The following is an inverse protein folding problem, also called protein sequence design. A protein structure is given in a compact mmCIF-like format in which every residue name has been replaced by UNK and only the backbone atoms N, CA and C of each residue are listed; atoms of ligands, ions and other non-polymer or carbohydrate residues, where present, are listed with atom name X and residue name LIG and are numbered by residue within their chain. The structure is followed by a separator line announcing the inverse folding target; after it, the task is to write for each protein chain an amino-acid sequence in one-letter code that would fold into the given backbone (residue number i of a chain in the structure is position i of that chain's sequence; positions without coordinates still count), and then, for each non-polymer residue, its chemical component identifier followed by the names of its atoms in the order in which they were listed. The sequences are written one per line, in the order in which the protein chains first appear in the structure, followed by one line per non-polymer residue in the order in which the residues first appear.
data_IF_295450847896
#
_entry.id   IF_295450847896
#
_cell.length_a   1.000
_cell.length_b   1.000
_cell.length_c   1.000
_cell.angle_alpha   90.00
_cell.angle_beta   90.00
_cell.angle_gamma   90.00
#
_symmetry.space_group_name_H-M   'P 1'
#
loop_
_entity.id
_entity.type
_entity.pdbx_description
1 polymer ?
#
# COMPACT_ATOMS: atom_id res chain seq x y z
N UNK A 1 3.93 70.93 10.59
CA UNK A 1 3.32 69.42 9.39
C UNK A 1 4.47 68.87 9.75
N UNK A 2 4.08 67.62 10.32
CA UNK A 2 5.55 66.42 10.32
C UNK A 2 4.77 65.13 10.39
N UNK A 3 3.41 65.20 10.50
CA UNK A 3 2.95 63.55 10.38
C UNK A 3 2.55 63.59 9.46
N UNK A 4 3.17 63.57 8.32
CA UNK A 4 3.06 62.70 7.03
C UNK A 4 4.20 61.51 6.71
N UNK A 5 5.35 61.93 7.58
CA UNK A 5 6.70 61.24 6.94
C UNK A 5 6.56 59.80 7.60
N UNK A 6 5.78 59.92 9.01
CA UNK A 6 5.89 58.67 9.51
C UNK A 6 5.09 57.62 8.63
N UNK A 7 3.91 58.49 8.59
CA UNK A 7 3.47 57.14 7.78
C UNK A 7 3.29 56.65 6.03
N UNK A 8 4.30 57.39 5.70
CA UNK A 8 4.97 57.08 4.93
C UNK A 8 6.21 56.08 4.49
N UNK A 9 6.84 56.06 5.98
CA UNK A 9 8.46 55.33 6.39
C UNK A 9 7.46 53.74 6.67
N UNK A 10 6.27 53.49 7.30
CA UNK A 10 5.31 52.33 7.66
C UNK A 10 5.02 51.85 6.23
N UNK A 11 4.25 52.62 5.95
CA UNK A 11 3.53 51.75 4.29
C UNK A 11 5.18 51.14 3.50
N UNK A 12 6.36 51.89 3.59
CA UNK A 12 7.20 51.21 2.77
C UNK A 12 7.86 49.88 3.57
N UNK A 13 8.11 50.06 4.70
CA UNK A 13 8.42 48.70 5.67
C UNK A 13 7.45 47.45 5.19
N UNK A 14 6.30 47.53 5.66
CA UNK A 14 5.05 46.66 5.20
C UNK A 14 5.43 46.87 3.66
N UNK A 15 5.67 47.37 2.66
CA UNK A 15 5.84 47.00 0.97
C UNK A 15 7.29 45.91 1.08
N UNK A 16 8.45 46.28 2.05
CA UNK A 16 9.68 45.70 1.34
C UNK A 16 9.28 44.43 2.26
N UNK A 17 8.69 44.16 3.45
CA UNK A 17 8.53 42.84 4.12
C UNK A 17 7.87 42.16 3.38
N UNK A 18 6.63 42.87 2.86
CA UNK A 18 5.78 42.18 1.74
C UNK A 18 6.34 41.24 0.53
N UNK A 19 6.82 42.55 0.10
CA UNK A 19 7.86 41.74 -1.12
C UNK A 19 9.19 40.83 -0.80
N UNK A 20 9.63 40.81 0.29
CA UNK A 20 10.90 39.61 0.93
C UNK A 20 10.08 38.46 1.22
N UNK A 21 9.31 38.59 1.54
CA UNK A 21 8.13 37.27 2.01
C UNK A 21 7.46 36.36 0.85
N UNK A 22 7.02 37.42 -0.15
CA UNK A 22 6.77 36.90 -1.60
C UNK A 22 7.56 35.75 -2.35
N UNK A 23 8.88 36.73 -2.57
CA UNK A 23 10.41 36.11 -2.81
C UNK A 23 10.61 35.23 -2.32
N UNK A 24 10.57 35.10 -0.44
CA UNK A 24 10.97 33.99 -0.17
C UNK A 24 9.83 32.52 -0.66
N UNK A 25 8.76 32.95 -0.44
CA UNK A 25 7.69 31.97 -0.74
C UNK A 25 7.99 31.36 -2.30
N UNK A 26 8.55 32.00 -3.48
CA UNK A 26 8.67 31.66 -4.52
C UNK A 26 10.02 31.14 -4.78
N UNK A 27 10.95 31.55 -3.76
CA UNK A 27 12.62 30.71 -3.90
C UNK A 27 12.87 29.83 -3.25
N UNK A 28 11.91 29.35 -2.32
CA UNK A 28 11.76 28.08 -1.20
C UNK A 28 10.89 26.94 -2.53
N UNK A 29 11.68 25.97 -2.47
CA UNK A 29 10.99 24.79 -3.33
C UNK A 29 9.77 24.31 -2.19
N UNK A 30 9.08 24.70 -2.21
CA UNK A 30 7.68 24.10 -1.26
C UNK A 30 7.69 22.60 -1.47
N UNK A 31 7.76 22.06 0.41
CA UNK A 31 8.50 21.26 0.72
C UNK A 31 7.49 19.82 0.22
N UNK A 32 7.78 19.34 -0.81
CA UNK A 32 7.04 18.38 -1.21
C UNK A 32 5.87 17.62 -0.02
N UNK A 33 4.84 17.83 -0.17
CA UNK A 33 4.05 17.34 0.69
C UNK A 33 4.31 15.61 0.66
N UNK A 34 5.25 15.44 1.79
CA UNK A 34 5.79 14.01 2.43
C UNK A 34 4.27 13.26 2.65
N UNK A 35 4.06 12.10 2.62
CA UNK A 35 3.04 11.17 3.50
C UNK A 35 1.99 10.99 2.58
N UNK A 36 0.98 10.02 2.65
CA UNK A 36 0.49 9.82 2.11
C UNK A 36 -0.33 10.40 0.88
N UNK A 37 -0.40 9.83 -0.34
CA UNK A 37 -0.98 10.61 -1.46
C UNK A 37 -2.36 9.99 -2.08
N UNK A 38 -2.29 9.02 -2.40
CA UNK A 38 -3.39 8.09 -2.80
C UNK A 38 -3.50 6.88 -1.83
N UNK A 39 -5.44 6.50 -1.27
CA UNK A 39 -5.52 5.20 -0.90
C UNK A 39 -6.54 4.62 -1.66
N UNK A 40 -5.97 3.09 -2.10
CA UNK A 40 -7.29 2.50 -2.61
C UNK A 40 -7.39 0.78 -1.46
N UNK A 41 -9.14 0.45 -1.57
CA UNK A 41 -8.61 -0.31 -0.72
C UNK A 41 -10.30 -1.22 -1.66
N UNK A 42 -9.76 -2.42 -1.42
CA UNK A 42 -10.88 -3.52 -1.83
C UNK A 42 -10.89 -4.36 -0.82
N UNK A 43 -12.56 -5.15 -0.97
CA UNK A 43 -12.89 -6.25 0.12
C UNK A 43 -13.66 -7.50 -0.32
N UNK A 44 -13.23 -8.49 0.08
CA UNK A 44 -14.51 -9.55 -0.60
C UNK A 44 -14.19 -10.31 0.50
N UNK A 45 -15.81 -10.67 0.51
CA UNK A 45 -16.30 -11.81 1.67
C UNK A 45 -16.25 -13.28 1.59
N UNK A 46 -15.85 -13.12 0.10
CA UNK A 46 -16.02 -14.93 -0.84
C UNK A 46 -14.80 -15.76 0.04
N UNK A 47 -15.73 -16.64 0.00
CA UNK A 47 -14.63 -18.25 0.73
C UNK A 47 -14.20 -18.73 -0.71
N UNK A 48 -12.43 -18.48 -0.91
CA UNK A 48 -11.51 -19.17 -1.51
C UNK A 48 -10.92 -20.26 -0.98
N UNK A 49 -11.28 -21.49 -2.18
CA UNK A 49 -10.54 -22.79 -1.44
C UNK A 49 -9.14 -22.77 -2.09
N UNK A 50 -7.68 -23.38 -1.51
CA UNK A 50 -6.81 -23.51 -1.59
C UNK A 50 -6.83 -25.16 -2.67
N UNK A 51 -5.78 -24.90 -4.12
CA UNK A 51 -5.65 -26.19 -4.60
C UNK A 51 -4.22 -27.24 -4.52
N UNK A 52 -4.65 -28.58 -3.83
CA UNK A 52 -3.97 -29.33 -3.15
C UNK A 52 -2.46 -29.35 -3.77
N UNK A 53 -2.80 -29.05 -5.33
CA UNK A 53 -0.74 -28.82 -6.03
C UNK A 53 0.28 -27.57 -5.75
N UNK A 54 -0.10 -26.53 -4.82
CA UNK A 54 0.51 -25.61 -5.09
C UNK A 54 0.50 -24.87 -5.68
N UNK A 55 -0.79 -24.71 -6.14
CA UNK A 55 -0.96 -23.99 -7.95
C UNK A 55 -1.59 -22.41 -7.41
N UNK A 56 -1.02 -21.78 -7.77
CA UNK A 56 -1.64 -20.08 -7.62
C UNK A 56 -3.06 -20.14 -7.82
N UNK A 57 -4.04 -19.66 -6.91
CA UNK A 57 -5.23 -18.94 -6.94
C UNK A 57 -4.96 -17.81 -7.11
N UNK A 58 -5.14 -16.98 -8.03
CA UNK A 58 -5.67 -15.27 -7.40
C UNK A 58 -7.41 -14.70 -6.87
N UNK A 59 -6.84 -14.12 -6.29
CA UNK A 59 -7.76 -13.39 -5.46
C UNK A 59 -8.34 -12.35 -6.30
N UNK A 60 -8.88 -12.55 -8.05
CA UNK A 60 -9.43 -11.60 -8.59
C UNK A 60 -10.17 -10.31 -7.97
N UNK A 61 -11.06 -10.79 -7.14
CA UNK A 61 -12.05 -9.84 -5.91
C UNK A 61 -11.54 -8.16 -5.58
N UNK A 62 -10.39 -8.59 -5.24
CA UNK A 62 -9.92 -7.89 -4.50
C UNK A 62 -8.50 -7.14 -5.81
N UNK A 63 -8.74 -7.13 -6.85
CA UNK A 63 -7.85 -6.71 -7.93
C UNK A 63 -7.68 -5.30 -7.88
N UNK A 64 -6.69 -4.27 -7.29
CA UNK A 64 -6.79 -2.70 -7.20
C UNK A 64 -5.93 -2.37 -8.60
N UNK A 65 -6.56 -1.40 -9.00
CA UNK A 65 -5.93 -1.01 -10.22
C UNK A 65 -5.41 0.27 -9.77
N UNK A 66 -4.08 1.14 -9.62
CA UNK A 66 -3.57 1.96 -9.15
C UNK A 66 -2.52 2.63 -10.23
N UNK A 67 -2.11 4.13 -9.66
CA UNK A 67 -1.24 5.11 -10.12
C UNK A 67 -0.06 5.28 -9.34
N UNK A 68 1.31 4.72 -9.68
CA UNK A 68 2.11 5.25 -9.22
C UNK A 68 2.98 6.49 -10.19
N UNK A 69 2.97 7.92 -9.50
CA UNK A 69 3.59 8.94 -10.15
C UNK A 69 5.19 8.87 -10.22
N UNK A 70 6.43 9.92 -10.42
CA UNK A 70 7.36 10.02 -10.20
C UNK A 70 7.86 10.33 -8.93
N UNK A 71 8.78 9.76 -8.27
CA UNK A 71 8.88 9.44 -6.81
C UNK A 71 8.64 9.13 -5.78
N UNK A 72 7.24 8.74 -6.16
CA UNK A 72 6.16 7.95 -5.31
C UNK A 72 6.90 7.06 -4.49
N UNK A 73 6.96 5.93 -3.43
CA UNK A 73 6.81 4.76 -3.41
C UNK A 73 5.35 4.04 -2.95
N UNK A 74 5.02 2.91 -2.73
CA UNK A 74 3.92 2.02 -2.29
C UNK A 74 3.75 1.46 -1.42
N UNK A 75 3.09 1.19 -0.93
CA UNK A 75 2.70 0.44 0.53
C UNK A 75 1.37 -0.53 0.14
N UNK A 76 1.49 -1.65 0.66
CA UNK A 76 0.29 -2.87 0.43
C UNK A 76 0.50 -3.10 1.50
N UNK A 77 -0.87 -3.75 1.81
CA UNK A 77 -1.65 -4.37 3.19
C UNK A 77 -2.46 -5.31 2.64
N UNK A 78 -2.23 -6.70 3.09
CA UNK A 78 -3.44 -7.63 2.74
C UNK A 78 -3.71 -8.18 4.11
N UNK A 79 -4.86 -8.39 4.67
CA UNK A 79 -5.50 -9.12 5.50
C UNK A 79 -6.44 -10.33 5.47
N UNK A 80 -6.63 -11.31 6.11
CA UNK A 80 -7.85 -12.13 5.76
C UNK A 80 -7.87 -13.36 6.77
N UNK A 81 -9.05 -14.21 6.86
CA UNK A 81 -9.16 -14.82 8.16
C UNK A 81 -9.05 -16.20 7.30
N UNK A 82 -7.65 -17.23 7.79
CA UNK A 82 -7.29 -18.56 6.75
C UNK A 82 -7.66 -19.44 7.81
N UNK A 83 -8.40 -20.69 7.56
CA UNK A 83 -8.55 -21.82 7.97
C UNK A 83 -7.68 -22.88 7.39
N UNK A 84 -6.92 -23.89 8.28
CA UNK A 84 -6.31 -25.25 7.54
C UNK A 84 -7.19 -26.14 7.99
N UNK A 85 -7.08 -27.67 7.50
CA UNK A 85 -7.98 -28.43 8.05
C UNK A 85 -7.42 -29.81 7.95
N UNK A 86 -7.18 -30.23 9.12
CA UNK A 86 -6.55 -31.48 9.56
C UNK A 86 -6.44 -32.28 8.64
N UNK A 87 -5.57 -32.81 7.79
CA UNK A 87 -5.00 -34.24 7.56
C UNK A 87 -3.52 -34.64 7.16
N UNK A 88 -2.55 -33.85 7.74
CA UNK A 88 -0.92 -33.35 8.09
C UNK A 88 -0.83 -32.13 8.12
N UNK A 89 0.31 -31.88 7.81
CA UNK A 89 0.79 -30.79 7.46
C UNK A 89 0.44 -30.10 6.61
N UNK A 90 -0.30 -28.66 6.77
CA UNK A 90 -1.36 -28.28 6.30
C UNK A 90 -0.62 -26.61 6.35
N UNK A 91 -0.72 -26.23 5.06
CA UNK A 91 -0.07 -24.65 4.77
C UNK A 91 -0.91 -23.86 3.68
N UNK A 92 -0.86 -22.79 3.92
CA UNK A 92 -1.48 -21.74 2.53
C UNK A 92 -0.26 -20.58 2.52
N UNK A 93 0.11 -20.20 1.68
CA UNK A 93 1.35 -19.28 1.27
C UNK A 93 0.25 -18.42 0.34
N UNK A 94 0.82 -17.05 1.19
CA UNK A 94 0.46 -15.79 0.46
C UNK A 94 1.38 -15.18 -0.49
N UNK A 95 1.33 -14.47 -1.64
CA UNK A 95 2.06 -13.22 -2.31
C UNK A 95 1.29 -12.41 -2.63
N UNK A 96 1.88 -11.01 -2.68
CA UNK A 96 1.58 -10.19 -3.69
C UNK A 96 1.81 -10.68 -4.87
N UNK A 97 1.02 -10.22 -6.35
CA UNK A 97 1.30 -10.39 -7.75
C UNK A 97 0.52 -9.00 -8.13
N UNK A 98 2.15 -8.32 -8.77
CA UNK A 98 1.98 -7.10 -9.49
C UNK A 98 2.17 -7.23 -10.81
N UNK A 99 1.34 -6.33 -11.46
CA UNK A 99 1.11 -6.86 -13.31
C UNK A 99 1.32 -8.07 -13.44
N UNK A 100 0.92 -9.36 -12.91
CA UNK A 100 0.98 -10.26 -13.45
C UNK A 100 1.72 -11.58 -12.71
N UNK A 101 2.81 -10.74 -11.36
CA UNK A 101 4.08 -11.01 -11.36
C UNK A 101 4.07 -11.20 -9.87
N UNK A 102 4.70 -12.38 -9.53
CA UNK A 102 4.47 -13.05 -7.90
C UNK A 102 6.13 -11.43 -7.74
N UNK A 103 5.71 -11.11 -6.82
CA UNK A 103 6.29 -9.99 -6.03
C UNK A 103 7.34 -11.07 -4.62
N UNK A 104 8.57 -11.00 -4.83
CA UNK A 104 9.34 -11.64 -3.96
C UNK A 104 9.97 -10.55 -3.08
N UNK A 105 10.94 -11.32 -2.36
CA UNK A 105 11.81 -10.65 -1.32
C UNK A 105 13.00 -9.87 -2.20
N UNK A 106 13.36 -8.49 -1.63
CA UNK A 106 12.65 -8.34 -0.25
C UNK A 106 11.70 -7.25 -0.32
N UNK A 107 11.02 -6.74 -1.41
CA UNK A 107 10.08 -5.85 -1.55
C UNK A 107 8.33 -6.37 -0.49
N UNK A 108 8.47 -7.72 -1.04
CA UNK A 108 7.18 -8.16 -0.05
C UNK A 108 7.58 -9.87 0.28
N UNK A 109 8.03 -10.35 1.69
CA UNK A 109 8.19 -11.46 1.80
C UNK A 109 7.28 -12.28 1.62
N UNK A 110 7.28 -14.09 1.51
CA UNK A 110 6.49 -14.86 1.05
C UNK A 110 5.96 -14.68 2.95
N UNK A 111 4.40 -14.81 3.31
CA UNK A 111 3.28 -15.69 4.17
C UNK A 111 2.98 -16.50 4.44
N UNK A 112 3.75 -17.57 5.59
CA UNK A 112 3.27 -19.10 4.94
C UNK A 112 2.33 -19.13 6.74
N UNK A 113 0.99 -19.26 6.24
CA UNK A 113 0.13 -19.91 7.68
C UNK A 113 0.01 -21.51 7.24
N UNK A 114 0.45 -22.26 8.61
CA UNK A 114 1.20 -23.46 8.63
C UNK A 114 0.18 -24.06 10.10
N UNK A 115 -0.21 -25.88 9.88
CA UNK A 115 -0.45 -26.14 11.14
C UNK A 115 -0.28 -27.83 10.56
N UNK A 116 0.30 -28.19 11.87
CA UNK A 116 0.98 -29.89 12.22
C UNK A 116 -0.50 -30.79 12.57
N UNK A 117 -0.93 -31.06 11.61
CA UNK A 117 -2.11 -32.47 12.55
C UNK A 117 -3.48 -31.75 13.42
N UNK A 118 -3.36 -30.28 13.13
CA UNK A 118 -4.64 -29.52 14.39
C UNK A 118 -5.51 -28.51 12.96
N UNK A 119 -6.15 -28.96 12.87
CA UNK A 119 -7.40 -27.79 11.96
C UNK A 119 -7.47 -26.83 13.60
N UNK A 120 -6.92 -25.45 12.10
CA UNK A 120 -6.72 -24.34 12.56
C UNK A 120 -7.19 -23.16 11.98
N UNK A 121 -7.46 -21.84 12.52
CA UNK A 121 -7.99 -21.02 11.87
C UNK A 121 -7.49 -19.69 12.73
N UNK A 122 -7.13 -18.80 11.79
CA UNK A 122 -6.37 -17.37 12.12
C UNK A 122 -6.38 -16.38 11.35
N UNK A 123 -5.95 -15.04 11.75
CA UNK A 123 -5.95 -13.73 10.90
C UNK A 123 -4.28 -13.91 10.40
N UNK A 124 -4.47 -13.69 9.18
CA UNK A 124 -2.76 -13.59 8.68
C UNK A 124 -2.86 -12.05 7.84
N UNK A 125 -1.81 -11.81 7.60
CA UNK A 125 -0.97 -10.37 7.40
C UNK A 125 -0.28 -10.52 6.65
N UNK A 126 -0.17 -10.02 5.28
CA UNK A 126 0.95 -9.76 4.03
C UNK A 126 1.33 -8.23 3.84
N UNK A 127 2.39 -7.59 4.05
CA UNK A 127 2.39 -6.65 4.20
C UNK A 127 3.84 -6.34 2.75
N UNK A 128 3.93 -5.17 2.41
CA UNK A 128 4.66 -4.52 1.21
C UNK A 128 5.23 -3.21 1.50
N UNK A 129 6.10 -2.67 0.85
CA UNK A 129 6.77 -1.38 1.14
C UNK A 129 8.28 -1.37 0.11
N UNK A 130 7.72 -0.48 -0.93
CA UNK A 130 8.82 -0.55 -2.05
C UNK A 130 8.89 0.74 -2.38
N UNK A 131 9.74 1.73 -3.53
CA UNK A 131 10.21 2.52 -4.21
C UNK A 131 10.69 2.37 -4.95
N UNK A 132 10.61 0.85 -5.56
CA UNK A 132 11.46 0.22 -6.88
C UNK A 132 10.16 0.08 -8.39
N UNK A 133 8.94 0.58 -7.76
CA UNK A 133 7.97 0.36 -8.69
C UNK A 133 8.13 1.54 -9.85
N UNK A 134 8.32 1.63 -10.95
CA UNK A 134 7.97 2.66 -12.03
C UNK A 134 7.17 3.00 -12.16
N UNK A 135 7.15 4.76 -12.66
CA UNK A 135 5.74 5.42 -12.69
C UNK A 135 4.98 4.74 -13.59
N UNK A 136 3.55 4.79 -13.85
CA UNK A 136 2.48 4.23 -14.54
C UNK A 136 1.46 3.49 -13.80
N UNK A 137 0.44 2.86 -14.34
CA UNK A 137 -0.64 2.29 -14.44
C UNK A 137 -0.01 0.92 -13.88
N UNK A 138 -0.29 0.30 -12.69
CA UNK A 138 -0.31 -1.10 -12.46
C UNK A 138 -2.00 -1.89 -11.98
N UNK A 139 -1.07 -2.75 -11.64
CA UNK A 139 -2.26 -4.02 -11.18
C UNK A 139 -2.02 -4.93 -10.00
N UNK A 140 -2.58 -4.92 -9.09
CA UNK A 140 -2.19 -5.50 -7.68
C UNK A 140 -3.07 -6.64 -7.17
N UNK A 141 -3.32 -7.51 -6.99
CA UNK A 141 -3.66 -8.85 -6.44
C UNK A 141 -3.00 -9.82 -5.17
N UNK A 142 -4.11 -10.60 -4.99
CA UNK A 142 -3.00 -11.68 -3.84
C UNK A 142 -2.95 -13.18 -4.40
N UNK A 143 -2.26 -13.66 -4.46
CA UNK A 143 -2.06 -15.01 -4.90
C UNK A 143 -1.89 -15.79 -3.80
N UNK A 144 -2.44 -17.14 -3.12
CA UNK A 144 -2.55 -18.09 -2.55
C UNK A 144 -2.41 -19.25 -2.94
N UNK A 145 -1.45 -20.33 -2.59
CA UNK A 145 -1.07 -21.58 -2.40
C UNK A 145 -0.90 -22.00 -1.44
N UNK A 146 -1.90 -23.66 -1.63
CA UNK A 146 -1.75 -24.33 -0.20
C UNK A 146 -1.90 -26.17 -0.97
N UNK A 147 -1.83 -27.10 0.02
CA UNK A 147 -1.51 -28.18 0.00
C UNK A 147 -2.53 -29.25 -0.28
N UNK A 148 -3.69 -28.68 0.62
CA UNK A 148 -5.00 -29.03 0.94
C UNK A 148 -6.27 -29.01 -0.05
N UNK A 149 -6.96 -29.27 -0.25
CA UNK A 149 -8.57 -28.80 -1.13
C UNK A 149 -9.39 -27.90 -0.26
N UNK A 150 -9.42 -28.53 1.40
CA UNK A 150 -10.14 -27.94 2.14
C UNK A 150 -9.92 -26.65 2.93
N UNK A 151 -8.50 -26.36 2.59
CA UNK A 151 -7.45 -25.11 2.93
C UNK A 151 -8.44 -23.97 2.74
N UNK A 152 -8.83 -22.89 3.10
CA UNK A 152 -9.82 -21.85 2.64
C UNK A 152 -8.91 -20.48 3.45
N UNK A 153 -9.55 -19.61 2.88
CA UNK A 153 -9.11 -18.20 3.10
C UNK A 153 -10.75 -17.22 3.05
N UNK A 154 -10.85 -16.30 4.10
CA UNK A 154 -12.32 -15.28 3.89
C UNK A 154 -12.08 -14.41 4.69
N UNK A 155 -13.46 -13.37 4.11
CA UNK A 155 -12.84 -11.55 4.69
C UNK A 155 -11.78 -11.01 4.06
N UNK A 156 -11.25 -11.02 3.04
CA UNK A 156 -10.20 -10.62 2.21
C UNK A 156 -10.33 -9.11 2.35
N UNK A 157 -9.14 -8.42 2.86
CA UNK A 157 -8.80 -6.71 2.59
C UNK A 157 -7.70 -6.65 2.02
N UNK A 158 -7.42 -5.80 0.78
CA UNK A 158 -6.53 -5.40 0.31
C UNK A 158 -6.30 -3.66 0.13
N UNK A 159 -6.15 -2.87 0.77
CA UNK A 159 -5.17 -1.95 0.83
C UNK A 159 -3.58 -1.17 -0.05
N UNK A 160 -3.89 -0.62 -0.40
CA UNK A 160 -2.87 -0.02 -1.10
C UNK A 160 -2.82 1.48 -1.48
N UNK A 161 -1.22 1.97 -1.08
CA UNK A 161 -1.59 3.85 -0.86
C UNK A 161 -0.36 4.01 -1.77
N UNK A 162 -0.04 5.68 -2.11
CA UNK A 162 1.30 6.04 -2.56
C UNK A 162 1.19 6.92 -1.59
N UNK A 163 2.42 7.00 -1.43
CA UNK A 163 3.52 8.24 -0.68
C UNK A 163 4.55 8.78 -1.34
N UNK A 164 4.92 9.97 -0.94
CA UNK A 164 6.30 10.79 -1.41
C UNK A 164 7.11 10.36 0.28
N UNK A 165 8.52 9.74 0.03
CA UNK A 165 8.86 9.16 1.20
C UNK A 165 9.92 11.00 1.91
#
# INVERSE_FOLDING_TARGET
MVKGKGLAILALIIGISGLGLGVISLTFPREQNSGIQKTWFEYDSAIHFTNPIFTDILINAITINFTVKSGESVYGLFNTYATLVDIGEAAILFNFVLDGFVIGSPVSPEVTFSSDHLTISGSVTLQMATDTILPGLHSITVSIQGNFLNNKIEESTLLIQTYLP
#
